data_IF_085918205677
#
_entry.id   IF_085918205677
#
_cell.length_a   1.000
_cell.length_b   1.000
_cell.length_c   1.000
_cell.angle_alpha   90.00
_cell.angle_beta   90.00
_cell.angle_gamma   90.00
#
_symmetry.space_group_name_H-M   'P 1'
#
loop_
_entity.id
_entity.type
_entity.pdbx_description
1 polymer ?
#
# COMPACT_ATOMS: atom_id res chain seq x y z
N UNK A 1 -6.22 -1.14 -17.69
CA UNK A 1 -5.35 -2.76 -17.81
C UNK A 1 -6.25 -3.51 -17.05
N UNK A 2 -5.76 -4.85 -17.58
CA UNK A 2 -5.98 -5.96 -16.65
C UNK A 2 -4.98 -6.33 -15.47
N UNK A 3 -3.71 -5.49 -15.32
CA UNK A 3 -2.67 -5.32 -14.36
C UNK A 3 -3.57 -4.20 -13.05
N UNK A 4 -3.44 -3.27 -13.37
CA UNK A 4 -4.55 -2.25 -12.84
C UNK A 4 -5.78 -3.18 -11.43
N UNK A 5 -6.58 -3.56 -12.26
CA UNK A 5 -7.43 -4.39 -11.93
C UNK A 5 -6.80 -5.01 -10.82
N UNK A 6 -6.02 -6.34 -11.42
CA UNK A 6 -5.35 -6.64 -10.13
C UNK A 6 -4.47 -6.35 -8.85
N UNK A 7 -4.07 -5.32 -8.96
CA UNK A 7 -3.57 -4.91 -8.53
C UNK A 7 -4.44 -4.04 -7.26
N UNK A 8 -5.61 -3.86 -7.42
CA UNK A 8 -6.65 -3.13 -6.47
C UNK A 8 -7.18 -4.01 -6.30
N UNK A 9 -7.69 -4.86 -6.48
CA UNK A 9 -8.08 -6.15 -6.14
C UNK A 9 -7.06 -6.93 -4.36
N UNK A 10 -5.77 -6.95 -4.88
CA UNK A 10 -4.88 -7.26 -3.84
C UNK A 10 -4.74 -6.57 -2.97
N UNK A 11 -4.74 -5.40 -3.14
CA UNK A 11 -4.76 -3.91 -1.87
C UNK A 11 -6.34 -4.08 -1.17
N UNK A 12 -7.09 -4.03 -1.78
CA UNK A 12 -8.64 -4.30 -1.49
C UNK A 12 -8.69 -5.93 -0.35
N UNK A 13 -8.19 -6.40 -0.82
CA UNK A 13 -7.85 -7.58 -0.06
C UNK A 13 -7.55 -7.83 1.51
N UNK A 14 -6.29 -7.20 0.96
CA UNK A 14 -5.23 -6.62 2.31
C UNK A 14 -5.67 -5.46 2.78
N UNK A 15 -6.48 -4.98 2.43
CA UNK A 15 -6.63 -3.57 3.62
C UNK A 15 -8.11 -3.38 3.70
N UNK A 16 -9.14 -3.91 3.34
CA UNK A 16 -10.56 -4.37 3.44
C UNK A 16 -10.98 -2.76 3.07
N UNK A 17 -10.47 -1.68 2.12
CA UNK A 17 -10.91 -0.86 1.59
C UNK A 17 -11.86 -0.89 0.31
N UNK A 18 -12.55 0.19 -0.27
CA UNK A 18 -13.85 0.58 -1.03
C UNK A 18 -12.24 0.36 -2.57
N UNK A 19 -13.13 0.55 -3.56
CA UNK A 19 -12.33 -0.01 -5.29
C UNK A 19 -11.65 1.19 -5.41
N UNK A 20 -12.80 2.37 -4.80
CA UNK A 20 -12.48 3.87 -5.38
C UNK A 20 -10.79 3.99 -4.68
N UNK A 21 -10.88 4.00 -3.20
CA UNK A 21 -9.72 4.20 -2.29
C UNK A 21 -8.47 3.81 -2.84
N UNK A 22 -8.60 2.39 -3.04
CA UNK A 22 -7.72 0.92 -3.19
C UNK A 22 -6.90 1.38 -4.79
N UNK A 23 -7.95 2.35 -5.55
CA UNK A 23 -7.65 2.39 -6.81
C UNK A 23 -6.72 3.64 -6.89
N UNK A 24 -7.38 4.95 -6.00
CA UNK A 24 -6.75 6.00 -5.83
C UNK A 24 -5.35 6.01 -5.13
N UNK A 25 -5.27 5.09 -4.00
CA UNK A 25 -3.81 4.80 -3.58
C UNK A 25 -3.01 4.02 -4.04
N UNK A 26 -3.51 3.34 -4.81
CA UNK A 26 -2.53 2.77 -5.63
C UNK A 26 -1.50 3.17 -6.79
N UNK A 27 -2.60 4.58 -7.43
CA UNK A 27 -2.02 5.95 -8.60
C UNK A 27 -1.00 6.49 -7.94
N UNK A 28 -1.32 7.08 -6.43
CA UNK A 28 -0.41 7.71 -5.59
C UNK A 28 1.17 6.81 -5.29
N UNK A 29 0.56 5.72 -5.47
CA UNK A 29 1.60 4.31 -4.92
C UNK A 29 2.49 4.13 -6.21
N UNK A 30 2.35 4.78 -7.72
CA UNK A 30 2.82 4.75 -8.91
C UNK A 30 2.62 2.89 -9.08
N UNK A 31 1.50 2.46 -8.82
CA UNK A 31 0.94 1.33 -8.66
C UNK A 31 2.04 0.18 -8.01
N UNK A 32 2.50 0.34 -6.61
CA UNK A 32 3.06 -0.34 -5.99
C UNK A 32 2.11 -0.88 -5.00
N UNK A 33 1.54 -1.77 -4.95
CA UNK A 33 0.88 -2.61 -4.42
C UNK A 33 1.09 -2.58 -2.51
N UNK A 34 2.55 -2.93 -2.44
CA UNK A 34 3.59 -2.32 -1.61
C UNK A 34 3.01 -1.53 -0.70
N UNK A 35 3.23 -0.51 -1.50
CA UNK A 35 3.28 1.35 -0.85
C UNK A 35 1.98 1.52 -0.30
N UNK A 36 0.86 1.02 -1.84
CA UNK A 36 -0.76 1.40 -1.22
C UNK A 36 -0.61 0.63 -0.14
N UNK A 37 -0.75 -0.55 0.37
CA UNK A 37 -0.95 -1.43 1.51
C UNK A 37 -0.64 -0.60 2.22
N UNK A 38 0.53 0.03 2.97
CA UNK A 38 1.30 0.65 3.62
C UNK A 38 0.48 1.73 3.76
N UNK A 39 0.72 2.67 3.21
CA UNK A 39 0.04 4.39 2.91
C UNK A 39 -1.01 3.99 3.81
N UNK A 40 -2.57 2.94 3.50
CA UNK A 40 -3.49 2.66 3.68
C UNK A 40 -3.70 2.31 5.51
N UNK A 41 -2.71 1.26 5.45
CA UNK A 41 -2.75 0.51 7.16
C UNK A 41 -1.98 1.54 7.68
N UNK A 42 -0.73 2.60 7.54
CA UNK A 42 -0.55 3.36 8.32
C UNK A 42 -0.99 4.67 8.66
N UNK A 43 -2.14 5.15 7.44
CA UNK A 43 -2.24 6.28 7.47
C UNK A 43 -1.52 7.36 6.78
N UNK A 44 -0.51 7.22 5.91
CA UNK A 44 0.90 7.81 5.69
C UNK A 44 0.93 8.47 4.27
N UNK A 45 1.55 9.14 3.80
CA UNK A 45 1.67 9.71 2.34
C UNK A 45 2.97 8.54 1.82
N UNK A 46 2.71 8.71 0.29
CA UNK A 46 3.35 7.90 -0.68
C UNK A 46 5.08 8.21 -0.27
N UNK A 47 5.78 9.17 -0.05
CA UNK A 47 6.90 9.10 0.45
C UNK A 47 7.51 8.87 1.98
N UNK A 48 6.32 8.85 2.67
CA UNK A 48 6.58 7.96 4.23
C UNK A 48 6.19 6.91 4.27
N UNK A 49 5.07 6.12 3.49
CA UNK A 49 5.26 4.61 2.73
C UNK A 49 6.35 4.02 2.15
N UNK A 50 7.06 4.82 1.41
CA UNK A 50 8.42 4.59 0.51
C UNK A 50 9.50 4.40 1.79
N UNK A 51 9.62 5.72 2.53
CA UNK A 51 10.92 5.47 3.21
C UNK A 51 10.41 4.12 4.49
N UNK A 52 9.45 4.39 4.82
CA UNK A 52 9.01 2.80 5.97
C UNK A 52 8.90 1.05 4.89
N UNK A 53 9.05 1.21 4.13
CA UNK A 53 9.17 0.09 2.92
C UNK A 53 11.04 -0.16 2.99
N UNK A 54 11.80 1.23 2.96
CA UNK A 54 13.14 0.97 3.05
C UNK A 54 14.03 0.86 4.27
N UNK A 55 13.06 1.32 4.93
CA UNK A 55 13.51 0.59 6.65
C UNK A 55 13.14 -0.64 6.95
N UNK A 56 12.31 -1.37 6.47
CA UNK A 56 11.39 -2.61 6.84
C UNK A 56 12.01 -3.14 5.58
N UNK A 57 13.06 -3.21 4.81
CA UNK A 57 13.71 -4.12 3.47
C UNK A 57 12.83 -4.46 2.57
N UNK A 58 11.50 -3.94 1.89
CA UNK A 58 10.67 -3.97 1.22
C UNK A 58 9.25 -4.91 1.95
N UNK A 59 9.80 -5.39 3.25
CA UNK A 59 8.22 -5.98 3.49
C UNK A 59 7.49 -5.40 4.22
N UNK A 60 6.35 -5.33 3.49
CA UNK A 60 4.98 -4.25 4.12
C UNK A 60 4.90 -5.10 5.57
N UNK A 61 4.78 -6.00 5.90
CA UNK A 61 4.63 -6.77 7.46
C UNK A 61 5.54 -5.87 8.27
N UNK A 62 6.74 -6.24 8.26
CA UNK A 62 7.56 -5.30 9.41
C UNK A 62 7.18 -3.81 9.01
N UNK A 63 7.01 -3.08 7.85
CA UNK A 63 6.38 -1.88 7.35
C UNK A 63 5.34 -1.49 8.31
N UNK A 64 4.47 -1.91 8.99
CA UNK A 64 2.96 -2.27 9.22
C UNK A 64 2.86 -2.60 10.76
N UNK A 65 3.73 -3.58 10.98
CA UNK A 65 4.66 -4.06 12.25
C UNK A 65 4.91 -2.97 13.00
N UNK A 66 4.70 -1.63 13.70
CA UNK A 66 4.95 -0.83 14.48
C UNK A 66 5.65 -1.60 15.60
N UNK A 67 6.95 -1.59 15.78
CA UNK A 67 7.24 -2.05 17.74
C UNK A 67 6.68 -1.29 18.15
N UNK A 68 5.69 -2.25 19.17
CA UNK A 68 5.83 -1.35 20.77
C UNK A 68 6.70 -1.82 21.42
#
# INVERSE_FOLDING_TARGET
DKLQERAIQIVMKSTNVPRTLAAETLEYAEYSCKTAIVMIRKDCDCEEAKAVLVKADGFVRKAIETEE
#
